data_IF_331013336663
#
_entry.id   IF_331013336663
#
_cell.length_a   1.000
_cell.length_b   1.000
_cell.length_c   1.000
_cell.angle_alpha   90.00
_cell.angle_beta   90.00
_cell.angle_gamma   90.00
#
_symmetry.space_group_name_H-M   'P 1'
#
loop_
_entity.id
_entity.type
_entity.pdbx_description
1 polymer ?
#
# COMPACT_ATOMS: atom_id res chain seq x y z
N UNK A 1 -23.01 26.81 11.43
CA UNK A 1 -23.05 25.90 12.56
C UNK A 1 -22.39 25.01 11.73
N UNK A 2 -21.35 24.18 12.01
CA UNK A 2 -19.83 23.43 11.90
C UNK A 2 -21.10 22.29 11.98
N UNK A 3 -21.10 20.94 10.75
CA UNK A 3 -22.26 19.89 10.82
C UNK A 3 -20.87 19.22 11.33
N UNK A 4 -21.26 18.50 12.82
CA UNK A 4 -20.72 17.19 13.43
C UNK A 4 -20.97 16.89 12.54
N UNK A 5 -19.80 15.99 11.49
CA UNK A 5 -19.44 14.78 10.75
C UNK A 5 -19.48 13.51 12.04
N UNK A 6 -20.70 12.79 12.29
CA UNK A 6 -20.84 11.57 12.81
C UNK A 6 -19.58 10.53 12.42
N UNK A 7 -18.83 10.00 13.84
CA UNK A 7 -17.80 9.30 13.45
C UNK A 7 -18.13 8.39 12.50
N UNK A 8 -17.06 7.95 11.48
CA UNK A 8 -17.18 6.57 10.71
C UNK A 8 -17.11 5.57 11.71
N UNK A 9 -18.03 4.50 11.60
CA UNK A 9 -17.26 3.20 12.89
C UNK A 9 -16.04 2.18 11.40
N UNK A 10 -15.38 1.32 12.74
CA UNK A 10 -14.10 0.69 11.82
C UNK A 10 -14.44 0.27 10.55
N UNK A 11 -15.64 -0.63 10.58
CA UNK A 11 -15.86 -1.17 9.63
C UNK A 11 -17.24 -0.03 8.49
N UNK A 12 -17.34 0.08 7.22
CA UNK A 12 -17.95 0.83 6.16
C UNK A 12 -17.87 0.53 5.20
N UNK A 13 -18.95 0.46 4.45
CA UNK A 13 -19.00 0.38 3.04
C UNK A 13 -19.48 1.15 2.14
N UNK A 14 -18.74 2.57 1.95
CA UNK A 14 -18.89 3.56 0.89
C UNK A 14 -18.73 3.23 -0.24
N UNK A 15 -19.11 3.80 -1.35
CA UNK A 15 -19.10 3.39 -2.62
C UNK A 15 -17.91 4.27 -3.08
N UNK A 16 -17.40 3.17 -4.10
CA UNK A 16 -16.09 4.03 -4.49
C UNK A 16 -16.28 5.60 -5.86
N UNK A 17 -15.37 5.88 -5.15
CA UNK A 17 -15.26 7.22 -6.05
C UNK A 17 -15.11 6.96 -8.05
N UNK A 18 -15.31 7.71 -8.36
CA UNK A 18 -14.56 7.42 -9.87
C UNK A 18 -13.22 7.47 -10.28
N UNK A 19 -12.70 7.91 -9.50
CA UNK A 19 -11.01 8.19 -9.60
C UNK A 19 -10.61 6.41 -8.96
N UNK A 20 -11.09 6.26 -7.89
CA UNK A 20 -10.46 5.01 -7.09
C UNK A 20 -10.60 3.94 -8.25
N UNK A 21 -11.85 3.95 -8.93
CA UNK A 21 -12.77 2.85 -9.81
C UNK A 21 -11.15 2.79 -10.86
N UNK A 22 -11.15 4.06 -11.37
CA UNK A 22 -10.35 4.01 -12.77
C UNK A 22 -8.74 3.43 -12.00
N UNK A 23 -8.36 3.93 -10.53
CA UNK A 23 -7.39 3.49 -10.25
C UNK A 23 -7.07 1.83 -10.20
N UNK A 24 -8.04 1.73 -10.01
CA UNK A 24 -8.15 0.14 -9.63
C UNK A 24 -8.34 -0.75 -10.75
N UNK A 25 -9.04 -0.07 -11.92
CA UNK A 25 -9.25 -0.83 -13.38
C UNK A 25 -7.43 -0.76 -13.82
N UNK A 26 -6.50 0.65 -13.98
CA UNK A 26 -5.84 0.42 -14.60
C UNK A 26 -4.62 0.03 -13.62
N UNK A 27 -4.68 -0.25 -12.43
CA UNK A 27 -3.68 -1.46 -11.74
C UNK A 27 -3.89 -2.53 -11.86
N UNK A 28 -5.01 -3.18 -11.90
CA UNK A 28 -5.21 -4.48 -12.40
C UNK A 28 -4.95 -4.93 -14.17
N UNK A 29 -4.87 -3.74 -14.96
CA UNK A 29 -4.08 -3.93 -16.77
C UNK A 29 -2.35 -4.17 -16.62
N UNK A 30 -1.81 -2.99 -14.96
CA UNK A 30 -0.25 -2.98 -15.05
C UNK A 30 -0.13 -4.49 -14.35
N UNK A 31 -0.81 -5.04 -13.37
CA UNK A 31 -0.54 -6.34 -12.86
C UNK A 31 -0.57 -7.48 -13.91
N UNK A 32 -1.68 -7.93 -15.15
CA UNK A 32 -2.01 -8.21 -16.21
C UNK A 32 -0.48 -8.41 -17.09
N UNK A 33 -0.05 -6.89 -17.19
CA UNK A 33 1.43 -7.08 -17.88
C UNK A 33 2.53 -7.71 -17.22
N UNK A 34 2.30 -7.40 -15.57
CA UNK A 34 3.51 -8.15 -14.94
C UNK A 34 3.53 -9.37 -15.21
N UNK A 35 2.01 -10.14 -14.91
CA UNK A 35 1.94 -11.77 -15.37
C UNK A 35 2.20 -11.98 -16.15
N UNK A 36 2.38 -11.19 -17.08
CA UNK A 36 2.69 -11.79 -18.75
C UNK A 36 4.57 -11.39 -19.13
N UNK A 37 4.51 -10.28 -18.34
CA UNK A 37 6.21 -10.41 -18.66
C UNK A 37 7.22 -11.59 -18.64
N UNK A 38 7.37 -12.41 -18.35
CA UNK A 38 8.31 -13.67 -18.67
C UNK A 38 8.10 -13.74 -20.60
N UNK A 39 7.38 -13.62 -20.73
CA UNK A 39 6.62 -13.82 -22.41
C UNK A 39 6.89 -12.72 -23.59
N UNK A 40 7.41 -11.82 -22.55
CA UNK A 40 7.29 -10.18 -23.19
C UNK A 40 8.32 -9.34 -23.26
N UNK A 41 8.69 -9.12 -22.16
CA UNK A 41 10.07 -8.58 -22.00
C UNK A 41 11.38 -9.27 -21.92
N UNK A 42 12.67 -8.36 -22.25
CA UNK A 42 13.57 -8.94 -21.77
C UNK A 42 14.14 -9.32 -20.78
N UNK A 43 15.13 -9.70 -19.96
CA UNK A 43 15.52 -9.75 -18.37
C UNK A 43 15.14 -8.34 -17.62
N UNK A 44 16.25 -7.63 -18.18
CA UNK A 44 16.49 -6.38 -17.87
C UNK A 44 15.27 -5.53 -17.24
N UNK A 45 14.46 -5.41 -18.32
CA UNK A 45 13.10 -4.59 -18.25
C UNK A 45 12.07 -5.23 -17.24
N UNK A 46 12.20 -6.73 -17.63
CA UNK A 46 11.29 -7.28 -16.64
C UNK A 46 12.15 -7.08 -15.00
N UNK A 47 12.75 -7.33 -14.60
CA UNK A 47 13.06 -7.24 -13.39
C UNK A 47 12.92 -5.61 -13.10
N UNK A 48 13.57 -4.75 -13.81
CA UNK A 48 13.29 -3.35 -13.61
C UNK A 48 11.63 -3.04 -13.05
N UNK A 49 11.08 -3.70 -13.72
CA UNK A 49 9.27 -3.49 -13.80
C UNK A 49 8.69 -4.05 -12.69
N UNK A 50 9.31 -5.37 -12.66
CA UNK A 50 8.85 -5.89 -11.25
C UNK A 50 8.81 -5.04 -9.70
N UNK A 51 10.11 -4.47 -9.86
CA UNK A 51 10.85 -3.44 -8.71
C UNK A 51 9.75 -2.36 -8.63
N UNK A 52 9.36 -2.20 -9.57
CA UNK A 52 9.23 -0.42 -10.23
C UNK A 52 7.16 -0.98 -9.62
N UNK A 53 6.99 -1.71 -9.81
CA UNK A 53 5.62 -2.57 -9.64
C UNK A 53 5.43 -2.56 -8.26
N UNK A 54 6.16 -3.40 -7.69
CA UNK A 54 5.97 -3.76 -6.07
C UNK A 54 6.40 -2.15 -5.46
N UNK A 55 7.03 -2.05 -5.52
CA UNK A 55 7.80 -0.53 -4.62
C UNK A 55 6.23 0.96 -5.11
N UNK A 56 5.91 0.97 -5.89
CA UNK A 56 5.37 1.57 -6.17
C UNK A 56 3.65 1.76 -5.88
N UNK A 57 3.62 0.81 -5.93
CA UNK A 57 2.53 0.09 -5.29
C UNK A 57 2.37 0.62 -3.78
N UNK A 58 3.12 0.33 -2.97
CA UNK A 58 3.67 0.39 -1.54
C UNK A 58 3.34 1.84 -1.16
N UNK A 59 4.25 2.51 -1.95
CA UNK A 59 4.21 3.84 -1.95
C UNK A 59 3.10 4.49 -2.28
N UNK A 60 2.18 4.60 -2.81
CA UNK A 60 0.96 4.96 -3.74
C UNK A 60 -0.37 4.53 -2.21
N UNK A 61 -0.42 2.81 -1.96
CA UNK A 61 -1.03 2.53 -0.60
C UNK A 61 -0.58 3.93 0.46
N UNK A 62 0.41 4.02 1.29
CA UNK A 62 1.18 4.74 1.94
C UNK A 62 0.25 6.39 1.56
N UNK A 63 0.94 7.23 0.73
CA UNK A 63 0.87 8.47 0.58
C UNK A 63 -0.43 9.41 -0.36
N UNK A 64 -0.93 7.98 -1.33
CA UNK A 64 -1.94 8.67 -2.59
C UNK A 64 -3.49 7.33 -1.54
N UNK A 65 -3.61 6.72 -1.40
CA UNK A 65 -4.56 5.64 -1.08
C UNK A 65 -4.77 5.52 0.09
N UNK A 66 -4.36 6.26 0.88
CA UNK A 66 -4.16 5.98 2.35
C UNK A 66 -5.89 6.10 3.30
N UNK A 67 -6.59 7.22 2.42
CA UNK A 67 -7.92 8.41 2.48
C UNK A 67 -8.43 6.66 2.56
N UNK A 68 -8.48 6.36 0.79
CA UNK A 68 -9.52 5.20 0.15
C UNK A 68 -9.16 3.87 1.01
N UNK A 69 -8.34 3.87 1.74
CA UNK A 69 -8.08 2.63 2.49
C UNK A 69 -8.89 1.97 3.79
N UNK A 70 -9.34 3.95 3.95
CA UNK A 70 -10.13 3.40 5.06
C UNK A 70 -11.43 3.19 5.08
N UNK A 71 -11.87 2.90 3.82
CA UNK A 71 -13.01 2.46 2.83
C UNK A 71 -12.74 1.09 3.46
N UNK A 72 -13.54 0.16 3.71
CA UNK A 72 -13.26 -1.29 4.24
C UNK A 72 -13.75 -2.17 2.51
N UNK A 73 -14.45 -1.63 1.99
CA UNK A 73 -14.40 -1.75 0.42
C UNK A 73 -13.16 -1.60 -0.39
N UNK A 74 -13.06 -0.51 -0.42
CA UNK A 74 -11.51 -0.40 -1.03
C UNK A 74 -10.24 -0.95 -0.65
N UNK A 75 -10.16 -1.00 0.60
CA UNK A 75 -9.69 -2.19 1.42
C UNK A 75 -9.01 -3.77 0.95
N UNK A 76 -10.30 -4.10 0.90
CA UNK A 76 -10.77 -5.13 0.67
C UNK A 76 -10.01 -6.05 -0.89
N UNK A 77 -10.38 -4.51 -2.11
CA UNK A 77 -10.04 -5.07 -3.45
C UNK A 77 -8.09 -5.09 -3.40
N UNK A 78 -7.65 -3.71 -2.49
CA UNK A 78 -6.27 -3.83 -2.23
C UNK A 78 -5.19 -5.01 -1.70
N UNK A 79 -6.31 -5.54 -0.30
CA UNK A 79 -6.04 -7.15 0.13
C UNK A 79 -6.96 -7.76 -1.02
N UNK A 80 -7.47 -8.16 -2.21
CA UNK A 80 -6.75 -9.07 -3.54
C UNK A 80 -5.59 -8.69 -4.36
N UNK A 81 -5.36 -7.59 -4.16
CA UNK A 81 -3.94 -7.15 -5.37
C UNK A 81 -2.62 -7.44 -3.90
N UNK A 82 -2.60 -7.75 -2.78
CA UNK A 82 -1.43 -7.93 -2.05
C UNK A 82 -1.83 -9.54 -1.97
N UNK A 83 -2.93 -10.37 -1.85
CA UNK A 83 -2.73 -11.88 -2.25
C UNK A 83 -1.79 -12.42 -3.40
N UNK A 84 -2.70 -11.96 -4.80
CA UNK A 84 -1.87 -11.74 -6.05
C UNK A 84 -0.26 -11.50 -6.06
N UNK A 85 0.25 -10.15 -5.51
CA UNK A 85 1.64 -9.93 -4.68
C UNK A 85 2.22 -11.08 -4.48
N UNK A 86 1.72 -11.22 -3.40
CA UNK A 86 1.99 -13.07 -2.93
C UNK A 86 2.50 -13.85 -3.53
N UNK A 87 1.36 -13.87 -4.62
CA UNK A 87 1.23 -15.04 -5.16
C UNK A 87 2.07 -15.14 -6.53
N UNK A 88 2.71 -13.62 -7.40
CA UNK A 88 3.73 -13.68 -8.34
C UNK A 88 5.28 -13.55 -7.15
N UNK A 89 5.32 -13.14 -6.36
CA UNK A 89 6.29 -13.21 -5.45
C UNK A 89 6.86 -14.72 -5.59
N UNK A 90 5.61 -16.23 -4.60
CA UNK A 90 5.95 -17.21 -5.02
C UNK A 90 6.41 -17.81 -5.91
N UNK A 91 5.56 -17.86 -7.39
CA UNK A 91 5.65 -17.65 -8.96
C UNK A 91 7.40 -17.48 -9.36
N UNK A 92 8.19 -16.44 -9.05
CA UNK A 92 8.88 -15.39 -9.50
C UNK A 92 10.34 -16.03 -8.65
N UNK A 93 10.16 -16.23 -7.25
CA UNK A 93 11.36 -15.97 -5.93
C UNK A 93 12.34 -17.26 -6.74
N UNK A 94 12.06 -18.06 -7.55
CA UNK A 94 12.94 -19.70 -8.02
C UNK A 94 13.59 -19.11 -9.67
N UNK A 95 12.74 -17.92 -9.94
CA UNK A 95 13.45 -17.67 -12.02
C UNK A 95 14.76 -17.00 -11.31
N UNK A 96 15.10 -18.04 -12.04
CA UNK A 96 16.71 -17.83 -12.23
C UNK A 96 17.02 -16.30 -13.00
N UNK A 97 16.13 -16.40 -14.28
CA UNK A 97 16.20 -14.98 -14.76
C UNK A 97 16.28 -13.59 -14.35
N UNK A 98 15.28 -13.61 -13.26
CA UNK A 98 14.98 -12.81 -12.06
C UNK A 98 16.22 -12.41 -10.95
N UNK A 99 17.19 -13.19 -11.01
CA UNK A 99 17.59 -13.17 -10.14
C UNK A 99 19.02 -12.60 -10.66
N UNK A 100 18.87 -10.65 -10.00
CA UNK A 100 19.85 -9.96 -10.20
C UNK A 100 21.12 -9.99 -9.28
N UNK A 101 21.86 -10.59 -9.08
CA UNK A 101 22.91 -11.33 -8.64
C UNK A 101 22.65 -11.06 -6.89
N UNK A 102 22.58 -9.90 -6.89
CA UNK A 102 22.34 -9.94 -4.90
C UNK A 102 20.63 -10.12 -4.60
N UNK A 103 19.71 -9.86 -4.99
CA UNK A 103 18.32 -10.37 -4.72
C UNK A 103 17.35 -10.18 -6.12
N UNK A 104 16.37 -11.38 -5.59
CA UNK A 104 15.46 -11.46 -6.77
C UNK A 104 14.35 -10.27 -6.66
N UNK A 105 14.18 -9.09 -7.25
CA UNK A 105 13.08 -8.41 -7.58
C UNK A 105 11.76 -8.55 -6.76
N UNK A 106 11.42 -10.24 -7.08
CA UNK A 106 9.91 -10.22 -6.83
C UNK A 106 9.72 -10.38 -5.65
N UNK A 107 10.95 -10.30 -4.42
CA UNK A 107 10.66 -10.22 -3.08
C UNK A 107 10.12 -8.90 -2.47
N UNK A 108 10.06 -7.96 -3.02
CA UNK A 108 9.45 -6.77 -2.58
C UNK A 108 8.13 -6.83 -2.43
N UNK A 109 7.70 -7.64 -3.81
CA UNK A 109 5.95 -7.97 -3.75
C UNK A 109 5.49 -8.44 -2.49
N UNK A 110 6.34 -9.26 -1.75
CA UNK A 110 5.70 -10.08 -0.48
C UNK A 110 5.28 -8.65 0.78
N UNK A 111 5.81 -7.78 0.46
CA UNK A 111 5.62 -6.59 1.87
C UNK A 111 4.12 -6.24 1.29
N UNK A 112 3.35 -6.11 0.65
CA UNK A 112 2.44 -5.56 0.17
C UNK A 112 1.43 -5.79 1.06
N UNK A 113 1.02 -7.43 1.38
CA UNK A 113 0.52 -7.84 2.35
C UNK A 113 0.46 -8.00 3.84
N UNK A 114 2.42 -7.73 4.45
CA UNK A 114 2.02 -7.45 6.00
C UNK A 114 1.82 -5.54 6.32
N UNK A 115 2.52 -5.13 4.78
CA UNK A 115 2.01 -3.52 5.08
C UNK A 115 0.37 -3.02 5.02
N UNK A 116 -0.40 -3.93 4.52
CA UNK A 116 -1.79 -3.74 4.05
C UNK A 116 -2.63 -4.02 5.50
N UNK A 117 -1.76 -5.20 6.16
CA UNK A 117 -2.65 -5.69 7.57
C UNK A 117 -2.00 -4.86 8.49
N UNK A 118 -1.13 -4.26 8.88
CA UNK A 118 -0.45 -3.22 9.53
C UNK A 118 -0.82 -2.05 9.19
N UNK A 119 -1.35 -1.58 8.29
CA UNK A 119 -2.67 -0.65 7.74
C UNK A 119 -3.74 -0.09 8.91
N UNK A 120 -4.64 -1.78 8.64
CA UNK A 120 -5.82 -1.60 9.62
C UNK A 120 -5.12 -2.10 11.09
N UNK A 121 -4.10 -2.25 11.25
CA UNK A 121 -4.04 -2.43 13.02
C UNK A 121 -3.71 -1.06 12.99
N UNK A 122 -2.88 -0.46 12.63
CA UNK A 122 -2.88 1.05 13.06
C UNK A 122 -4.15 1.80 13.10
N UNK A 123 -5.15 1.60 11.88
CA UNK A 123 -6.65 1.97 11.78
C UNK A 123 -7.40 1.92 12.88
N UNK A 124 -7.43 0.78 13.27
CA UNK A 124 -7.91 0.11 14.55
C UNK A 124 -7.35 0.95 15.69
N UNK A 125 -6.10 1.08 16.02
CA UNK A 125 -5.53 1.40 17.44
C UNK A 125 -6.02 3.11 17.38
N UNK A 126 -6.22 3.85 16.43
CA UNK A 126 -6.16 4.91 16.20
C UNK A 126 -7.82 6.09 16.44
N UNK A 127 -8.49 4.49 16.01
CA UNK A 127 -9.98 5.24 16.36
C UNK A 127 -10.75 4.18 17.49
N UNK A 128 -9.57 3.41 18.04
CA UNK A 128 -9.68 3.18 19.06
C UNK A 128 -9.63 4.02 20.56
N UNK A 129 -8.44 4.74 20.39
CA UNK A 129 -7.73 6.06 21.17
C UNK A 129 -8.32 7.47 21.03
N UNK A 130 -8.71 7.38 19.83
CA UNK A 130 -8.75 9.11 19.41
C UNK A 130 -10.33 9.26 18.79
N UNK A 131 -11.07 8.51 18.80
CA UNK A 131 -11.81 7.96 17.85
C UNK A 131 -12.13 8.88 16.82
N UNK A 132 -10.87 8.79 16.08
CA UNK A 132 -10.50 9.54 14.98
C UNK A 132 -9.95 8.09 13.83
N UNK A 133 -10.16 8.52 12.45
CA UNK A 133 -9.52 7.83 11.58
C UNK A 133 -8.22 8.43 11.33
N UNK A 134 -7.58 7.37 11.22
CA UNK A 134 -5.49 7.59 11.03
C UNK A 134 -5.86 8.63 9.54
N UNK A 135 -4.96 9.30 10.11
CA UNK A 135 -4.44 10.57 9.11
C UNK A 135 -2.46 10.05 8.94
N UNK A 136 -2.51 10.54 7.81
CA UNK A 136 -0.73 10.85 7.14
C UNK A 136 -0.22 11.93 7.49
N UNK A 137 1.01 12.25 8.68
CA UNK A 137 0.95 13.67 8.75
C UNK A 137 1.87 14.18 8.06
N UNK A 138 1.75 15.79 7.31
CA UNK A 138 2.29 16.48 6.41
C UNK A 138 3.46 17.22 7.11
N UNK A 139 4.30 17.81 6.09
CA UNK A 139 5.77 18.15 6.36
C UNK A 139 5.77 19.36 6.62
N UNK A 140 5.61 20.25 8.32
CA UNK A 140 5.33 21.65 8.66
C UNK A 140 3.92 21.73 8.97
N UNK A 141 2.79 20.43 8.71
CA UNK A 141 1.46 21.43 8.94
C UNK A 141 0.35 20.72 9.74
N UNK A 142 0.10 21.39 10.81
CA UNK A 142 -1.36 21.00 11.71
C UNK A 142 -1.94 20.22 10.84
N UNK A 143 -2.31 20.25 9.66
CA UNK A 143 -3.50 19.28 8.99
C UNK A 143 -2.71 18.35 8.15
N UNK A 144 -3.51 17.58 7.70
CA UNK A 144 -3.39 16.09 7.02
C UNK A 144 -3.49 15.99 5.15
N UNK A 145 -2.70 15.58 4.43
CA UNK A 145 -2.54 15.85 3.10
C UNK A 145 -3.52 15.99 2.17
N UNK A 146 -4.39 15.14 2.27
CA UNK A 146 -5.70 14.94 1.45
C UNK A 146 -7.08 15.83 2.56
N UNK A 147 -7.60 15.61 3.78
CA UNK A 147 -8.63 15.69 3.87
C UNK A 147 -8.24 17.34 4.79
N UNK A 148 -7.36 17.85 5.31
CA UNK A 148 -7.27 18.86 5.86
C UNK A 148 -7.16 18.90 7.39
N UNK A 149 -7.37 17.94 7.79
CA UNK A 149 -8.12 17.14 9.52
C UNK A 149 -6.50 17.43 9.96
N UNK A 150 -6.37 17.72 11.40
CA UNK A 150 -5.75 18.24 12.51
C UNK A 150 -4.97 16.71 12.87
N UNK A 151 -3.95 16.94 12.62
CA UNK A 151 -3.42 15.48 12.74
C UNK A 151 -2.62 15.57 14.01
N UNK A 152 -2.78 14.54 14.65
CA UNK A 152 -3.00 14.37 16.44
C UNK A 152 -1.09 13.76 16.40
N UNK A 153 -0.60 13.51 17.47
CA UNK A 153 1.09 12.93 17.92
C UNK A 153 0.89 11.24 17.74
N UNK A 154 -0.13 10.66 17.27
CA UNK A 154 -0.55 9.22 17.52
C UNK A 154 -0.51 8.84 16.02
N UNK A 155 -1.46 9.94 15.10
CA UNK A 155 -1.34 9.87 13.66
C UNK A 155 0.54 10.11 13.45
N UNK A 156 1.14 10.86 13.77
CA UNK A 156 2.50 11.11 13.65
C UNK A 156 3.03 9.49 14.07
N UNK A 157 3.00 9.09 15.20
CA UNK A 157 3.53 7.63 15.70
C UNK A 157 2.93 6.54 14.86
N UNK A 158 2.03 6.51 14.56
CA UNK A 158 1.53 5.08 13.63
C UNK A 158 2.11 5.73 11.96
N UNK A 159 2.20 7.01 11.77
CA UNK A 159 3.02 7.22 10.41
C UNK A 159 4.83 6.44 10.35
N UNK A 160 5.14 7.05 11.41
CA UNK A 160 6.66 6.28 12.06
C UNK A 160 6.61 4.99 11.90
N UNK A 161 6.00 4.09 12.70
CA UNK A 161 5.99 2.96 12.73
C UNK A 161 5.74 1.94 11.14
N UNK A 162 4.62 2.53 10.34
CA UNK A 162 4.22 2.25 9.24
C UNK A 162 5.16 2.52 8.16
N UNK A 163 5.95 3.41 8.14
CA UNK A 163 7.44 4.18 7.61
C UNK A 163 8.70 2.99 7.90
N UNK A 164 8.65 2.98 8.55
CA UNK A 164 9.79 2.34 9.61
C UNK A 164 9.35 0.86 8.98
N UNK A 165 8.49 0.39 8.84
CA UNK A 165 8.11 -0.68 8.89
C UNK A 165 8.48 -1.03 7.17
N UNK A 166 8.09 -0.25 6.38
CA UNK A 166 8.16 -0.30 4.92
C UNK A 166 9.77 0.18 4.86
N UNK A 167 10.27 0.68 5.40
CA UNK A 167 11.62 0.59 5.45
C UNK A 167 12.50 -0.41 5.57
N UNK A 168 12.11 -1.14 7.22
CA UNK A 168 12.52 -2.10 7.27
C UNK A 168 12.87 -4.05 6.56
N UNK A 169 11.22 -3.66 5.97
CA UNK A 169 11.01 -4.97 4.88
C UNK A 169 11.38 -4.71 3.56
N UNK A 170 11.77 -3.46 2.95
CA UNK A 170 12.86 -3.18 1.60
C UNK A 170 13.83 -3.54 2.18
N UNK A 171 14.66 -2.53 3.12
CA UNK A 171 16.16 -2.82 2.94
C UNK A 171 16.19 -4.10 3.87
N UNK A 172 15.92 -4.67 4.50
CA UNK A 172 16.27 -6.02 5.21
C UNK A 172 16.51 -7.12 4.15
N UNK A 173 15.70 -7.04 3.32
CA UNK A 173 15.38 -7.92 1.93
C UNK A 173 16.14 -7.93 0.78
N UNK A 174 17.05 -6.44 0.50
CA UNK A 174 17.71 -5.87 -0.38
C UNK A 174 19.25 -6.82 -0.08
N UNK A 175 19.45 -6.60 1.70
CA UNK A 175 20.74 -6.92 1.65
C UNK A 175 20.96 -8.02 2.48
N UNK A 176 20.40 -9.20 1.69
CA UNK A 176 20.48 -10.39 1.51
C UNK A 176 20.33 -11.20 0.35
#
# INVERSE_FOLDING_TARGET
MKRVQAQKPFIYYETLKQWEIITVVIYALITVVIILSPFVFDIETRQNSVIFYAILTQLSLLFLLYVSLRNFRSYLIWLGFGIIHFMLFLWFQNDTELDAGMANPSVALANTLPLLLLFQLLRFFSINTQQKEFGVPSKGGRTDWIEDKKITGIDCLAGIIYFGAWLGLSLWRFGR
#
